data_IF_394015464503
#
_entry.id   IF_394015464503
#
_cell.length_a   1.000
_cell.length_b   1.000
_cell.length_c   1.000
_cell.angle_alpha   90.00
_cell.angle_beta   90.00
_cell.angle_gamma   90.00
#
_symmetry.space_group_name_H-M   'P 1'
#
loop_
_entity.id
_entity.type
_entity.pdbx_description
1 polymer ?
#
# COMPACT_ATOMS: atom_id res chain seq x y z
N UNK A 1 9.16 6.33 -14.96
CA UNK A 1 8.93 5.40 -14.04
C UNK A 1 9.27 4.08 -14.09
N UNK A 2 9.80 3.89 -13.66
CA UNK A 2 9.56 1.95 -14.22
C UNK A 2 8.70 1.24 -13.75
N UNK A 3 8.21 -0.54 -13.41
CA UNK A 3 7.00 -0.87 -13.16
C UNK A 3 6.80 -1.06 -11.81
N UNK A 4 7.65 -0.70 -11.06
CA UNK A 4 7.95 -0.82 -9.43
C UNK A 4 7.22 0.25 -8.76
N UNK A 5 7.75 1.67 -9.88
CA UNK A 5 7.57 2.64 -9.47
C UNK A 5 5.88 3.01 -9.42
N UNK A 6 5.46 2.48 -10.63
CA UNK A 6 4.31 2.97 -10.72
C UNK A 6 3.04 2.27 -10.37
N UNK A 7 3.65 0.72 -10.45
CA UNK A 7 3.16 -0.03 -9.30
C UNK A 7 2.46 0.28 -7.91
N UNK A 8 3.51 1.25 -7.27
CA UNK A 8 3.60 2.07 -6.39
C UNK A 8 2.23 3.09 -6.04
N UNK A 9 2.51 3.97 -7.26
CA UNK A 9 2.04 5.12 -7.41
C UNK A 9 -0.03 4.91 -7.38
N UNK A 10 -0.07 3.93 -8.54
CA UNK A 10 -1.34 3.19 -8.40
C UNK A 10 -2.03 2.63 -6.74
N UNK A 11 -0.76 2.06 -6.50
CA UNK A 11 -1.46 1.54 -4.87
C UNK A 11 -2.26 2.56 -4.05
N UNK A 12 -1.02 4.41 -4.05
CA UNK A 12 -1.13 5.13 -3.40
C UNK A 12 -2.39 5.86 -3.71
N UNK A 13 -2.85 5.99 -4.81
CA UNK A 13 -4.28 6.18 -5.58
C UNK A 13 -5.15 5.49 -4.83
N UNK A 14 -5.36 4.25 -5.03
CA UNK A 14 -6.54 3.09 -4.33
C UNK A 14 -6.48 3.53 -3.18
N UNK A 15 -5.21 3.98 -2.11
CA UNK A 15 -5.42 4.04 -0.71
C UNK A 15 -6.01 4.92 -0.05
N UNK A 16 -6.84 5.73 -0.81
CA UNK A 16 -7.82 6.54 -0.59
C UNK A 16 -8.95 6.04 0.21
N UNK A 17 -9.37 5.13 -0.43
CA UNK A 17 -10.52 4.38 -0.62
C UNK A 17 -11.82 4.64 -1.83
N UNK A 18 -11.61 5.61 -2.44
CA UNK A 18 -12.14 6.34 -3.57
C UNK A 18 -12.39 4.88 -4.78
N UNK A 19 -12.99 4.58 -5.53
CA UNK A 19 -13.78 4.06 -6.76
C UNK A 19 -12.69 4.69 -8.22
N UNK A 20 -11.87 4.55 -8.63
CA UNK A 20 -11.32 4.46 -9.60
C UNK A 20 -11.26 3.65 -10.95
N UNK A 21 -11.89 4.42 -12.25
CA UNK A 21 -12.06 3.85 -13.51
C UNK A 21 -10.23 3.01 -14.05
N UNK A 22 -10.09 2.31 -14.65
CA UNK A 22 -8.76 1.86 -15.09
C UNK A 22 -8.35 2.79 -16.71
N UNK A 23 -9.34 3.71 -16.93
CA UNK A 23 -8.58 5.01 -17.98
C UNK A 23 -8.33 6.02 -16.98
N UNK A 24 -9.26 6.47 -15.54
CA UNK A 24 -8.31 7.29 -14.61
C UNK A 24 -7.46 7.13 -14.17
N UNK A 25 -7.32 5.91 -13.70
CA UNK A 25 -5.35 5.39 -13.31
C UNK A 25 -4.82 5.67 -14.55
N UNK A 26 -5.19 4.92 -15.46
CA UNK A 26 -3.75 5.24 -16.25
C UNK A 26 -3.77 6.31 -16.88
N UNK A 27 -4.60 6.97 -16.83
CA UNK A 27 -4.22 8.95 -17.05
C UNK A 27 -3.22 9.48 -16.04
N UNK A 28 -3.95 9.46 -14.63
CA UNK A 28 -3.21 10.08 -13.81
C UNK A 28 -1.59 9.19 -13.60
N UNK A 29 -1.19 8.29 -14.34
CA UNK A 29 0.10 7.78 -14.02
C UNK A 29 0.85 7.68 -15.18
N UNK A 30 0.09 8.27 -16.00
CA UNK A 30 0.51 8.10 -17.79
C UNK A 30 1.09 7.05 -17.91
N UNK A 31 0.23 5.61 -18.20
CA UNK A 31 0.16 4.83 -18.71
C UNK A 31 -0.94 4.39 -19.50
N UNK A 32 -0.43 3.58 -20.62
CA UNK A 32 -1.89 2.80 -20.92
C UNK A 32 -2.69 1.88 -20.01
N UNK A 33 -3.97 1.37 -20.63
CA UNK A 33 -5.43 0.42 -19.45
C UNK A 33 -4.29 -0.33 -19.60
N UNK A 34 -3.74 -0.90 -20.24
CA UNK A 34 -2.87 -2.27 -20.44
C UNK A 34 -2.05 -2.47 -19.12
N UNK A 35 -1.54 -1.53 -19.11
CA UNK A 35 -0.53 -1.60 -17.95
C UNK A 35 -1.19 -1.35 -16.30
N UNK A 36 -1.97 -0.60 -16.23
CA UNK A 36 -2.81 -0.85 -15.02
C UNK A 36 -3.61 -2.31 -14.78
N UNK A 37 -4.05 -3.15 -15.66
CA UNK A 37 -4.26 -4.18 -15.30
C UNK A 37 -2.84 -5.04 -15.20
N UNK A 38 -1.58 -5.39 -15.63
CA UNK A 38 -0.78 -5.57 -14.90
C UNK A 38 -0.02 -5.25 -13.85
N UNK A 39 -0.20 -3.79 -13.22
CA UNK A 39 -0.20 -3.83 -12.28
C UNK A 39 -1.06 -3.87 -10.98
N UNK A 40 -2.26 -3.93 -11.00
CA UNK A 40 -2.72 -4.70 -10.52
C UNK A 40 -3.26 -6.24 -10.14
N UNK A 41 -2.49 -6.88 -11.13
CA UNK A 41 -1.90 -8.24 -11.10
C UNK A 41 -0.76 -8.77 -10.08
N UNK A 42 0.17 -7.42 -10.21
CA UNK A 42 1.81 -7.27 -9.32
C UNK A 42 1.14 -7.52 -8.21
N UNK A 43 0.25 -6.01 -7.69
CA UNK A 43 -0.46 -6.00 -6.43
C UNK A 43 -1.21 -6.92 -5.92
N UNK A 44 -1.89 -7.85 -6.53
CA UNK A 44 -2.45 -8.64 -5.87
C UNK A 44 -1.27 -10.18 -5.44
N UNK A 45 -0.56 -10.38 -6.31
CA UNK A 45 0.75 -11.15 -5.77
C UNK A 45 1.24 -10.73 -4.22
N UNK A 46 1.11 -9.51 -4.33
CA UNK A 46 2.10 -9.07 -3.01
C UNK A 46 0.79 -9.13 -1.97
N UNK A 47 -0.02 -9.33 -2.24
CA UNK A 47 -0.99 -9.84 -1.21
C UNK A 47 -2.22 -8.64 -0.78
N UNK A 48 -1.78 -7.75 -1.78
CA UNK A 48 -2.82 -6.20 -1.60
C UNK A 48 -4.30 -6.65 -2.17
N UNK A 49 -5.19 -6.26 -2.03
CA UNK A 49 -6.42 -6.98 -2.77
C UNK A 49 -6.67 -5.67 -3.54
N UNK A 50 -7.91 -5.85 -4.86
CA UNK A 50 -8.43 -4.60 -4.98
C UNK A 50 -9.73 -5.35 -6.03
N UNK A 51 -10.48 -4.62 -5.45
CA UNK A 51 -11.97 -5.52 -5.84
C UNK A 51 -12.40 -4.87 -7.33
N UNK A 52 -12.63 -5.48 -8.27
CA UNK A 52 -13.07 -4.56 -8.94
C UNK A 52 -14.76 -5.09 -9.25
N UNK A 53 -15.14 -3.57 -9.75
CA UNK A 53 -16.24 -3.52 -9.88
C UNK A 53 -16.52 -3.86 -11.63
N UNK A 54 -17.42 -4.32 -12.14
CA UNK A 54 -18.09 -4.36 -13.15
C UNK A 54 -19.22 -3.47 -13.93
N UNK A 55 -18.84 -2.91 -15.23
CA UNK A 55 -20.15 -2.49 -15.77
C UNK A 55 -20.02 -1.28 -16.09
N UNK A 56 -20.77 -0.29 -16.74
CA UNK A 56 -20.56 1.09 -16.83
C UNK A 56 -20.12 2.04 -16.31
N UNK A 57 -20.32 1.82 -14.36
CA UNK A 57 -20.19 2.51 -13.69
C UNK A 57 -18.70 1.90 -12.54
N UNK A 58 -18.38 1.00 -13.39
CA UNK A 58 -17.14 0.04 -12.83
C UNK A 58 -15.95 0.75 -12.73
N UNK A 59 -14.55 -0.15 -11.85
CA UNK A 59 -13.37 0.36 -11.69
C UNK A 59 -12.93 -0.32 -10.82
N UNK A 60 -11.69 -0.21 -10.14
CA UNK A 60 -11.08 -0.45 -9.09
C UNK A 60 -11.30 -0.07 -7.82
N UNK A 61 -11.47 -0.45 -6.28
CA UNK A 61 -11.80 -0.16 -5.41
C UNK A 61 -10.60 -0.95 -4.09
N UNK A 62 -9.79 -0.13 -3.20
CA UNK A 62 -8.98 -0.80 -2.57
C UNK A 62 -9.58 -1.62 -1.44
N UNK A 63 -9.51 -2.69 -1.59
CA UNK A 63 -10.24 -3.77 -0.49
C UNK A 63 -9.99 -3.07 1.16
N UNK A 64 -10.74 -3.10 2.18
CA UNK A 64 -10.15 -2.53 3.74
C UNK A 64 -9.95 -3.96 4.10
N UNK A 65 -10.09 -5.09 3.71
CA UNK A 65 -9.30 -6.33 4.25
C UNK A 65 -7.88 -6.07 4.38
N UNK A 66 -6.95 -4.96 3.27
CA UNK A 66 -5.99 -5.16 3.67
C UNK A 66 -5.11 -4.01 4.84
N UNK A 67 -6.52 -3.49 5.71
CA UNK A 67 -6.02 -2.61 6.59
C UNK A 67 -6.28 -3.61 7.84
N UNK A 68 -6.48 -4.83 7.99
CA UNK A 68 -6.86 -5.74 9.02
C UNK A 68 -5.98 -6.75 8.55
N UNK A 69 -5.37 -7.16 7.34
CA UNK A 69 -4.58 -8.17 7.20
C UNK A 69 -3.45 -7.55 7.34
N UNK A 70 -3.11 -6.15 7.53
CA UNK A 70 -1.66 -6.20 8.13
C UNK A 70 -1.84 -5.73 9.33
N UNK A 71 -0.96 -7.39 10.23
CA UNK A 71 -0.45 -7.11 11.12
C UNK A 71 1.47 -6.95 11.89
N UNK A 72 1.08 -6.18 12.52
CA UNK A 72 2.51 -6.13 13.02
C UNK A 72 2.56 -7.28 14.80
N UNK A 73 3.65 -7.58 14.79
CA UNK A 73 3.80 -8.93 16.10
C UNK A 73 5.01 -8.05 16.62
N UNK A 74 4.95 -8.42 17.77
CA UNK A 74 6.09 -8.19 18.20
C UNK A 74 7.22 -8.28 17.50
N UNK A 75 7.97 -9.22 17.28
CA UNK A 75 8.81 -9.47 16.45
C UNK A 75 9.35 -8.77 15.26
N UNK A 76 8.06 -7.82 14.70
CA UNK A 76 8.32 -7.02 13.35
C UNK A 76 8.49 -5.28 14.33
N UNK A 77 7.95 -5.50 15.46
CA UNK A 77 8.81 -4.38 15.99
C UNK A 77 10.41 -4.61 16.41
N UNK A 78 10.66 -5.50 17.34
CA UNK A 78 11.90 -5.45 17.54
C UNK A 78 12.72 -5.88 16.06
N UNK A 79 12.61 -6.03 15.15
CA UNK A 79 12.89 -5.73 14.04
C UNK A 79 13.22 -4.52 13.74
N UNK A 80 12.47 -3.66 13.44
CA UNK A 80 12.39 -2.50 12.79
C UNK A 80 13.58 -1.51 14.10
N UNK A 81 12.95 -1.94 15.39
CA UNK A 81 14.13 -1.01 16.39
C UNK A 81 15.76 -1.20 16.41
N UNK A 82 15.82 -2.32 15.38
CA UNK A 82 17.61 -2.88 15.16
C UNK A 82 17.57 -2.31 14.09
N UNK A 83 16.91 -1.84 12.93
CA UNK A 83 17.05 -1.43 11.58
C UNK A 83 17.67 0.27 11.48
N UNK A 84 16.62 0.77 12.36
CA UNK A 84 16.49 2.40 12.33
C UNK A 84 17.42 2.86 12.85
N UNK A 85 18.34 2.60 13.80
CA UNK A 85 19.40 3.50 14.22
C UNK A 85 20.57 3.46 12.94
N UNK A 86 20.47 2.32 12.11
CA UNK A 86 21.27 2.70 10.99
C UNK A 86 20.79 2.84 9.61
N UNK A 87 19.83 3.85 10.07
CA UNK A 87 19.40 4.59 8.87
C UNK A 87 19.95 6.13 9.07
N UNK A 88 20.09 6.77 7.77
CA UNK A 88 20.61 8.34 8.06
C UNK A 88 19.34 9.07 8.38
N UNK A 89 19.85 10.39 9.29
CA UNK A 89 19.55 11.44 9.27
C UNK A 89 17.64 11.93 8.75
N UNK A 90 16.98 12.32 8.04
CA UNK A 90 15.54 12.45 7.34
C UNK A 90 14.70 10.74 7.44
N UNK A 91 15.62 9.95 6.63
CA UNK A 91 15.14 8.75 6.69
C UNK A 91 14.71 7.94 8.27
N UNK A 92 15.64 7.96 9.01
CA UNK A 92 15.58 7.99 10.31
C UNK A 92 14.74 8.04 11.41
N UNK A 93 14.40 9.50 11.21
CA UNK A 93 13.16 10.39 11.42
C UNK A 93 11.73 9.53 10.96
N UNK A 94 11.81 9.64 9.87
CA UNK A 94 10.35 9.54 9.71
C UNK A 94 10.09 7.54 9.88
N UNK A 95 11.43 6.62 9.60
CA UNK A 95 11.47 5.48 10.02
C UNK A 95 10.48 5.44 11.84
N UNK A 96 11.21 6.33 12.54
CA UNK A 96 11.06 6.32 13.85
C UNK A 96 9.73 6.69 14.47
N UNK A 97 9.05 7.75 13.47
CA UNK A 97 8.01 8.00 14.07
C UNK A 97 6.87 7.09 13.48
N UNK A 98 7.06 6.60 12.15
CA UNK A 98 6.16 5.03 11.74
C UNK A 98 6.59 3.88 13.11
N UNK A 99 7.45 4.00 13.48
CA UNK A 99 8.00 2.68 14.31
C UNK A 99 6.78 3.02 15.88
N UNK A 100 6.56 4.52 16.32
CA UNK A 100 5.60 4.82 17.37
C UNK A 100 4.72 4.04 16.97
N UNK A 101 3.86 4.76 15.63
CA UNK A 101 2.37 4.32 14.79
C UNK A 101 2.26 3.09 14.87
N UNK A 102 3.33 1.90 14.82
CA UNK A 102 3.29 0.31 14.89
C UNK A 102 3.07 0.24 16.40
N UNK A 103 3.87 0.87 17.05
CA UNK A 103 3.83 -0.12 18.48
C UNK A 103 2.78 0.48 19.42
N UNK A 104 2.02 1.78 18.63
CA UNK A 104 0.78 2.32 19.60
C UNK A 104 -0.41 0.75 19.19
N UNK A 105 -0.68 0.19 17.59
CA UNK A 105 -1.33 -0.25 17.17
C UNK A 105 -0.73 -1.78 17.88
N UNK A 106 0.13 -2.43 17.86
CA UNK A 106 0.89 -3.63 18.71
C UNK A 106 0.21 -3.26 19.77
N UNK A 107 0.09 -2.58 20.95
CA UNK A 107 0.01 -2.84 22.13
C UNK A 107 -1.19 -2.78 22.53
N UNK A 108 -2.00 -1.79 21.46
CA UNK A 108 -3.87 -2.19 21.01
C UNK A 108 -4.30 -3.61 21.27
N UNK A 109 -3.47 -4.15 19.97
CA UNK A 109 -3.60 -5.57 19.56
C UNK A 109 -3.58 -6.85 20.73
N UNK A 110 -2.51 -6.13 21.51
CA UNK A 110 -2.37 -7.47 22.77
C UNK A 110 -3.49 -7.07 24.03
N UNK A 111 -3.98 -6.13 24.14
CA UNK A 111 -4.74 -6.00 25.26
C UNK A 111 -6.01 -6.62 24.39
#
# INVERSE_FOLDING_TARGET
MGKLGNTLAMLKILETGRKYTVSELASKIEVSPRMIKTYKAELEKAGIYIDTINGIYGGYVYNHKNNYDVSFNINDVSCLEKIIPLLENKNKNEAEQLLEKIKTVVIYSDG
#
